data_IF_628553350438
#
_entry.id   IF_628553350438
#
_cell.length_a   1.000
_cell.length_b   1.000
_cell.length_c   1.000
_cell.angle_alpha   90.00
_cell.angle_beta   90.00
_cell.angle_gamma   90.00
#
_symmetry.space_group_name_H-M   'P 1'
#
loop_
_entity.id
_entity.type
_entity.pdbx_description
1 polymer ?
#
# COMPACT_ATOMS: atom_id res chain seq x y z
N UNK A 1 -28.59 -26.71 -7.51
CA UNK A 1 -28.25 -26.69 -6.15
C UNK A 1 -27.47 -25.53 -5.76
N UNK A 2 -28.11 -24.64 -5.39
CA UNK A 2 -27.07 -23.57 -4.57
C UNK A 2 -26.02 -23.99 -3.72
N UNK A 3 -25.21 -23.20 -3.74
CA UNK A 3 -24.78 -22.97 -2.28
C UNK A 3 -23.90 -21.42 -2.87
N UNK A 4 -23.91 -20.13 -2.82
CA UNK A 4 -23.21 -19.04 -2.59
C UNK A 4 -22.01 -18.75 -1.49
N UNK A 5 -20.94 -19.94 -1.79
CA UNK A 5 -19.61 -19.46 -0.50
C UNK A 5 -19.23 -18.08 -2.10
N UNK A 6 -19.55 -16.79 -1.33
CA UNK A 6 -18.78 -15.92 -1.69
C UNK A 6 -18.13 -15.28 -0.38
N UNK A 7 -17.07 -16.32 0.10
CA UNK A 7 -16.57 -15.98 1.25
C UNK A 7 -15.74 -14.46 0.89
N UNK A 8 -16.46 -13.21 0.97
CA UNK A 8 -15.46 -12.18 1.54
C UNK A 8 -14.51 -12.55 1.97
N UNK A 9 -13.42 -11.70 1.55
CA UNK A 9 -11.76 -11.20 1.80
C UNK A 9 -12.16 -11.09 3.50
N UNK A 10 -11.14 -11.93 4.22
CA UNK A 10 -11.05 -11.77 5.57
C UNK A 10 -10.42 -10.56 6.39
N UNK A 11 -10.66 -10.45 7.24
CA UNK A 11 -9.59 -8.98 7.73
C UNK A 11 -8.11 -9.04 7.51
N UNK A 12 -7.36 -10.16 7.44
CA UNK A 12 -5.96 -10.12 7.27
C UNK A 12 -5.86 -9.78 5.90
N UNK A 13 -6.55 -10.76 4.98
CA UNK A 13 -6.59 -10.87 3.74
C UNK A 13 -6.75 -8.95 2.95
N UNK A 14 -7.86 -8.44 3.80
CA UNK A 14 -7.55 -6.58 3.61
C UNK A 14 -6.00 -6.10 3.70
N UNK A 15 -5.38 -6.50 4.95
CA UNK A 15 -4.45 -5.85 4.93
C UNK A 15 -3.67 -6.27 4.17
N UNK A 16 -3.61 -7.66 3.41
CA UNK A 16 -2.38 -7.71 2.40
C UNK A 16 -2.77 -6.92 1.34
N UNK A 17 -4.48 -6.90 0.63
CA UNK A 17 -4.78 -5.54 -0.27
C UNK A 17 -3.75 -4.75 -0.17
N UNK A 18 -4.45 -4.08 1.32
CA UNK A 18 -3.42 -2.61 1.68
C UNK A 18 -1.87 -2.29 1.23
N UNK A 19 -1.08 -3.59 1.57
CA UNK A 19 0.44 -3.63 1.30
C UNK A 19 0.35 -3.45 0.21
N UNK A 20 -0.34 -4.76 -0.91
CA UNK A 20 0.09 -4.29 -2.20
C UNK A 20 -0.34 -3.48 -2.88
N UNK A 21 -1.42 -2.59 -2.80
CA UNK A 21 -1.16 -1.58 -3.47
C UNK A 21 -0.95 -0.32 -3.03
N UNK A 22 -0.35 0.03 -1.43
CA UNK A 22 0.96 0.88 -0.99
C UNK A 22 2.13 0.35 -1.89
N UNK A 23 2.91 -0.67 -2.54
CA UNK A 23 4.02 -0.84 -2.86
C UNK A 23 3.42 -0.37 -4.07
N UNK A 24 2.22 -0.91 -5.34
CA UNK A 24 2.52 -0.46 -6.09
C UNK A 24 2.20 1.18 -6.47
N UNK A 25 1.73 1.76 -5.23
CA UNK A 25 1.52 3.31 -5.17
C UNK A 25 3.34 4.04 -4.58
N UNK A 26 3.88 3.53 -4.67
CA UNK A 26 5.70 3.44 -3.79
C UNK A 26 6.11 3.08 -5.67
N UNK A 27 6.06 2.48 -6.52
CA UNK A 27 6.63 2.02 -7.61
C UNK A 27 6.26 3.53 -8.53
N UNK A 28 4.99 3.94 -8.71
CA UNK A 28 4.04 4.89 -9.64
C UNK A 28 5.01 6.07 -8.66
N UNK A 29 5.20 6.42 -7.65
CA UNK A 29 5.93 7.67 -7.38
C UNK A 29 7.12 7.63 -7.51
N UNK A 30 7.97 6.58 -7.38
CA UNK A 30 9.46 6.83 -7.70
C UNK A 30 9.11 7.12 -9.70
N UNK A 31 8.62 6.24 -9.94
CA UNK A 31 8.03 6.47 -11.51
C UNK A 31 8.18 8.05 -12.10
N UNK A 32 7.03 8.53 -11.34
CA UNK A 32 6.94 9.93 -11.34
C UNK A 32 8.06 11.10 -11.06
N UNK A 33 8.51 10.82 -9.96
CA UNK A 33 10.31 11.45 -9.73
C UNK A 33 11.11 11.25 -10.68
N UNK A 34 11.42 10.55 -11.46
CA UNK A 34 12.24 10.39 -12.60
C UNK A 34 11.44 10.96 -13.56
N UNK A 35 10.45 11.52 -14.25
CA UNK A 35 10.07 12.19 -15.18
C UNK A 35 9.31 13.47 -14.74
N UNK A 36 9.46 14.14 -13.33
CA UNK A 36 9.06 15.24 -13.12
C UNK A 36 10.32 16.49 -13.59
N UNK A 37 9.73 17.46 -14.30
CA UNK A 37 10.54 18.35 -14.39
C UNK A 37 10.98 19.26 -13.07
N UNK A 38 10.05 19.91 -12.73
CA UNK A 38 9.97 20.54 -12.17
C UNK A 38 10.15 20.83 -10.62
N UNK A 39 11.49 20.85 -9.81
CA UNK A 39 12.01 20.90 -9.10
C UNK A 39 11.05 21.25 -7.31
N UNK A 40 10.26 21.68 -7.39
CA UNK A 40 8.96 21.98 -6.50
C UNK A 40 7.89 20.72 -6.46
N UNK A 41 7.87 20.02 -7.50
CA UNK A 41 6.54 18.87 -7.33
C UNK A 41 7.31 18.05 -7.13
N UNK A 42 8.63 17.64 -7.63
CA UNK A 42 9.81 16.52 -7.34
C UNK A 42 9.52 16.36 -6.10
N UNK A 43 9.77 17.61 -5.09
CA UNK A 43 10.03 17.61 -3.21
C UNK A 43 8.33 16.72 -3.37
N UNK A 44 7.37 17.52 -3.48
CA UNK A 44 6.04 17.09 -3.13
C UNK A 44 5.86 15.84 -3.31
N UNK A 45 6.32 15.25 -4.51
CA UNK A 45 6.04 14.02 -4.94
C UNK A 45 7.07 12.89 -3.89
N UNK A 46 8.19 13.32 -3.59
CA UNK A 46 9.14 13.05 -3.10
C UNK A 46 8.70 12.91 -1.00
N UNK A 47 7.98 14.31 -0.60
CA UNK A 47 7.12 14.03 0.80
C UNK A 47 5.88 13.10 0.90
N UNK A 48 5.16 12.58 -0.35
CA UNK A 48 4.09 11.77 -0.40
C UNK A 48 4.66 10.59 -0.51
N UNK A 49 6.01 9.86 -1.60
CA UNK A 49 6.77 8.94 -1.32
C UNK A 49 7.40 8.50 0.20
N UNK A 50 7.45 9.28 1.08
CA UNK A 50 8.18 9.09 2.65
C UNK A 50 6.77 8.72 2.99
N UNK A 51 5.69 9.28 2.96
CA UNK A 51 4.48 9.11 3.79
C UNK A 51 3.70 7.50 3.49
N UNK A 52 4.09 6.94 2.13
CA UNK A 52 3.94 5.50 1.44
C UNK A 52 4.85 4.85 2.25
N UNK A 53 5.89 5.31 2.44
CA UNK A 53 7.10 4.28 2.73
C UNK A 53 6.84 4.05 4.59
N UNK A 54 5.96 5.01 5.20
CA UNK A 54 5.78 5.12 6.63
C UNK A 54 4.51 4.12 6.85
N UNK A 55 3.55 4.34 6.06
CA UNK A 55 2.07 3.66 5.86
C UNK A 55 2.73 1.90 5.52
N UNK A 56 3.56 1.78 4.47
CA UNK A 56 4.14 0.38 4.35
C UNK A 56 4.71 -0.33 5.55
N UNK A 57 5.33 0.25 6.63
CA UNK A 57 6.52 -0.19 7.70
C UNK A 57 4.56 -0.22 8.97
N UNK A 58 4.09 0.27 8.76
CA UNK A 58 3.18 0.50 9.71
C UNK A 58 2.18 -1.23 9.39
N UNK A 59 1.55 -0.69 7.96
CA UNK A 59 1.28 -2.10 7.36
C UNK A 59 1.45 -3.25 7.62
N UNK A 60 3.07 -3.71 7.34
CA UNK A 60 3.62 -4.87 7.45
C UNK A 60 3.94 -5.21 9.40
N UNK A 61 3.98 -4.65 9.84
CA UNK A 61 4.10 -4.06 11.87
C UNK A 61 2.68 -4.77 12.06
N UNK A 62 1.39 -4.76 11.16
CA UNK A 62 0.28 -4.95 11.57
C UNK A 62 0.46 -6.58 11.27
N UNK A 63 1.04 -7.04 9.66
CA UNK A 63 0.88 -8.59 9.30
C UNK A 63 1.67 -9.18 10.22
N UNK A 64 2.58 -8.47 10.64
CA UNK A 64 3.92 -9.38 11.07
C UNK A 64 3.44 -9.88 12.69
N UNK A 65 2.50 -8.82 13.62
CA UNK A 65 1.90 -9.14 14.41
C UNK A 65 0.57 -9.67 14.53
N UNK A 66 0.02 -9.67 13.21
CA UNK A 66 -1.55 -10.21 13.40
C UNK A 66 -1.59 -11.49 13.64
N UNK A 67 -2.82 -11.46 14.76
CA UNK A 67 -2.98 -12.75 15.35
C UNK A 67 -4.58 -13.06 14.83
N UNK A 68 -4.65 -14.48 14.26
CA UNK A 68 -5.76 -15.41 14.06
C UNK A 68 -6.57 -16.02 15.13
N UNK A 69 -7.35 -15.51 15.60
CA UNK A 69 -8.32 -15.90 16.84
C UNK A 69 -8.76 -17.18 16.13
#
# INVERSE_FOLDING_TARGET
MNNQNQQGKNAIQHVHDVQSQLESAKNCLNQAISTVEKPENKKRIQDTLNAVNNALTSVNTTISNYQES
#
